data_IF_618115574606
#
_entry.id   IF_618115574606
#
_cell.length_a   1.000
_cell.length_b   1.000
_cell.length_c   1.000
_cell.angle_alpha   90.00
_cell.angle_beta   90.00
_cell.angle_gamma   90.00
#
_symmetry.space_group_name_H-M   'P 1'
#
loop_
_entity.id
_entity.type
_entity.pdbx_description
1 polymer ?
#
# COMPACT_ATOMS: atom_id res chain seq x y z
N UNK A 1 34.22 33.46 -64.61
CA UNK A 1 33.20 34.01 -65.99
C UNK A 1 32.27 32.97 -65.95
N UNK A 2 30.78 32.79 -66.16
CA UNK A 2 29.54 32.21 -66.40
C UNK A 2 29.98 30.82 -67.28
N UNK A 3 29.39 29.43 -67.00
CA UNK A 3 28.13 29.01 -67.52
C UNK A 3 27.88 27.61 -66.75
N UNK A 4 27.03 27.54 -66.65
CA UNK A 4 25.95 26.51 -66.30
C UNK A 4 26.70 24.81 -66.08
N UNK A 5 26.16 23.90 -65.47
CA UNK A 5 24.99 22.92 -66.00
C UNK A 5 24.27 22.65 -65.09
N UNK A 6 23.06 22.74 -65.64
CA UNK A 6 22.14 21.69 -64.43
C UNK A 6 21.97 20.30 -64.38
N UNK A 7 21.63 19.78 -63.19
CA UNK A 7 20.71 18.30 -63.20
C UNK A 7 20.13 18.43 -61.88
N UNK A 8 18.39 17.93 -62.20
CA UNK A 8 17.44 18.08 -61.65
C UNK A 8 17.12 16.92 -60.30
N UNK A 9 17.00 17.17 -59.42
CA UNK A 9 16.88 16.36 -58.11
C UNK A 9 15.20 15.92 -58.14
N UNK A 10 15.13 14.63 -58.47
CA UNK A 10 13.81 14.10 -58.14
C UNK A 10 13.60 14.18 -57.17
N UNK A 11 12.45 14.46 -56.65
CA UNK A 11 11.67 14.38 -55.37
C UNK A 11 10.68 12.95 -54.92
N UNK A 12 11.57 12.27 -53.72
CA UNK A 12 11.27 10.94 -53.18
C UNK A 12 11.03 11.33 -51.88
N UNK A 13 9.66 11.58 -51.26
CA UNK A 13 9.16 11.58 -50.07
C UNK A 13 8.57 10.78 -49.74
N UNK A 14 9.34 9.76 -48.87
CA UNK A 14 8.87 8.44 -48.34
C UNK A 14 8.09 8.56 -46.98
N UNK A 15 7.05 9.21 -47.56
CA UNK A 15 5.82 9.29 -46.41
C UNK A 15 5.64 8.20 -45.84
N UNK A 16 6.35 7.65 -44.37
CA UNK A 16 6.05 6.45 -43.39
C UNK A 16 5.07 7.35 -42.88
N UNK A 17 3.62 6.46 -43.46
CA UNK A 17 2.58 6.23 -42.56
C UNK A 17 3.08 5.62 -41.38
N UNK A 18 3.31 6.08 -40.07
CA UNK A 18 3.36 4.95 -39.10
C UNK A 18 1.94 5.15 -38.35
N UNK A 19 1.68 3.77 -38.80
CA UNK A 19 0.38 3.19 -38.57
C UNK A 19 0.40 3.16 -36.85
N UNK A 20 0.68 4.11 -36.17
CA UNK A 20 0.45 3.85 -34.60
C UNK A 20 -0.98 3.32 -34.37
N UNK A 21 -0.91 1.71 -33.93
CA UNK A 21 -1.68 0.63 -33.49
C UNK A 21 -1.67 1.36 -32.12
N UNK A 22 -2.43 2.52 -31.36
CA UNK A 22 -2.59 2.97 -30.01
C UNK A 22 -3.23 1.50 -30.04
N UNK A 23 -2.77 0.40 -29.39
CA UNK A 23 -3.16 -0.48 -28.35
C UNK A 23 -4.40 0.17 -27.31
N UNK A 24 -5.70 -0.07 -28.13
CA UNK A 24 -6.68 0.54 -26.67
C UNK A 24 -6.56 -0.26 -25.56
N UNK A 25 -5.91 0.74 -24.46
CA UNK A 25 -5.66 0.33 -22.96
C UNK A 25 -6.83 0.02 -22.76
N UNK A 26 -7.58 -1.24 -22.35
CA UNK A 26 -8.41 -1.52 -21.91
C UNK A 26 -8.44 -1.75 -20.80
N UNK A 27 -9.13 -0.75 -20.32
CA UNK A 27 -9.11 -0.86 -18.34
C UNK A 27 -9.70 -2.48 -18.08
N UNK A 28 -8.78 -2.21 -16.57
CA UNK A 28 -9.12 -4.12 -16.41
C UNK A 28 -8.64 -3.93 -14.93
N UNK A 29 -8.56 -5.19 -14.06
CA UNK A 29 -8.18 -5.37 -12.76
C UNK A 29 -6.80 -4.57 -12.22
N UNK A 30 -5.47 -4.47 -13.48
CA UNK A 30 -3.94 -3.88 -12.96
C UNK A 30 -4.00 -2.19 -12.88
N UNK A 31 -5.40 -1.98 -14.00
CA UNK A 31 -5.11 -0.19 -14.00
C UNK A 31 -6.45 0.21 -12.76
N UNK A 32 -6.47 -0.89 -12.22
CA UNK A 32 -7.39 -0.14 -10.92
C UNK A 32 -6.89 -0.63 -9.73
N UNK A 33 -5.70 -1.45 -9.91
CA UNK A 33 -4.49 -1.43 -8.98
C UNK A 33 -3.71 -0.51 -8.69
N UNK A 34 -3.46 -0.11 -9.71
CA UNK A 34 -2.36 0.95 -9.56
C UNK A 34 -3.17 2.29 -9.29
N UNK A 35 -4.06 2.30 -9.45
CA UNK A 35 -5.16 3.60 -8.79
C UNK A 35 -5.35 3.27 -6.84
N UNK A 36 -5.56 2.07 -6.70
CA UNK A 36 -5.40 2.00 -5.28
C UNK A 36 -4.07 1.98 -5.17
N UNK A 37 -3.18 1.66 -5.14
CA UNK A 37 -1.90 2.03 -4.97
C UNK A 37 -1.46 3.69 -4.62
N UNK A 38 -2.06 4.19 -5.45
CA UNK A 38 -1.62 5.70 -5.41
C UNK A 38 -2.56 6.20 -4.35
N UNK A 39 -3.95 5.55 -4.06
CA UNK A 39 -4.78 6.45 -3.34
C UNK A 39 -3.87 6.02 -2.00
N UNK A 40 -3.45 4.32 -1.67
CA UNK A 40 -2.81 4.62 -0.28
C UNK A 40 -1.97 4.71 -0.15
N UNK A 41 -0.66 5.18 -0.96
CA UNK A 41 0.33 6.03 -0.52
C UNK A 41 0.32 7.70 -0.46
N UNK A 42 -1.18 8.03 -1.24
CA UNK A 42 -1.05 9.38 -0.88
C UNK A 42 -2.27 9.63 0.59
N UNK A 43 -2.92 8.58 0.88
CA UNK A 43 -3.27 9.09 2.22
C UNK A 43 -2.79 8.92 3.58
N UNK A 44 -2.23 10.18 4.35
CA UNK A 44 -1.57 10.27 5.05
C UNK A 44 -2.30 10.12 6.69
N UNK A 45 -3.90 9.38 6.60
CA UNK A 45 -4.08 9.22 7.76
C UNK A 45 -3.14 8.89 8.73
N UNK A 46 -3.75 9.88 10.01
CA UNK A 46 -2.82 9.42 11.43
C UNK A 46 -2.92 8.00 11.95
N UNK A 47 -4.60 7.67 11.87
CA UNK A 47 -5.04 6.02 12.36
C UNK A 47 -6.10 6.19 11.88
N UNK A 48 -6.18 4.56 11.76
CA UNK A 48 -7.41 4.37 10.54
C UNK A 48 -8.70 4.16 11.35
N UNK A 49 -9.22 4.65 12.49
CA UNK A 49 -10.28 4.88 13.52
C UNK A 49 -10.04 3.80 14.92
N UNK A 50 -10.85 4.12 15.35
CA UNK A 50 -11.19 3.40 16.85
C UNK A 50 -9.41 2.76 17.43
N UNK A 51 -8.41 3.34 17.28
CA UNK A 51 -7.21 2.76 17.77
C UNK A 51 -6.88 1.68 16.55
N UNK A 52 -6.54 1.67 15.60
CA UNK A 52 -6.33 0.79 14.35
C UNK A 52 -5.12 1.48 13.70
N UNK A 53 -4.26 0.90 13.27
CA UNK A 53 -2.71 1.26 12.87
C UNK A 53 -3.13 2.30 11.31
N UNK A 54 -2.49 2.95 11.39
CA UNK A 54 -2.45 3.86 9.98
C UNK A 54 -2.43 2.64 8.56
N UNK A 55 -1.54 2.25 8.85
CA UNK A 55 -0.96 0.85 8.25
C UNK A 55 -2.25 0.01 7.44
N UNK A 56 -3.42 -0.14 8.03
CA UNK A 56 -4.63 -0.83 8.07
C UNK A 56 -5.35 -0.45 7.04
N UNK A 57 -4.99 0.95 6.47
CA UNK A 57 -5.67 1.59 5.90
C UNK A 57 -5.18 2.50 4.79
N UNK A 58 -4.00 2.97 4.75
CA UNK A 58 -3.17 3.82 4.22
C UNK A 58 -1.70 2.87 4.05
N UNK A 59 -0.86 3.65 3.16
CA UNK A 59 0.45 3.49 2.96
C UNK A 59 0.74 1.90 1.91
N UNK A 60 2.10 2.04 1.25
CA UNK A 60 2.14 0.32 0.91
C UNK A 60 3.60 -0.25 1.94
N UNK A 61 3.02 -1.40 2.14
CA UNK A 61 4.05 -2.13 2.67
C UNK A 61 4.27 -3.31 1.40
N UNK A 62 6.08 -2.89 1.33
CA UNK A 62 6.53 -3.09 0.29
C UNK A 62 7.82 -4.35 0.54
N UNK A 63 7.85 -5.08 -0.21
CA UNK A 63 8.87 -6.21 0.24
C UNK A 63 9.73 -6.53 -0.86
N UNK A 64 10.95 -6.44 -0.42
CA UNK A 64 12.36 -6.80 -1.93
C UNK A 64 12.54 -8.21 -1.53
N UNK A 65 12.34 -8.83 -2.80
CA UNK A 65 12.33 -10.41 -2.66
C UNK A 65 13.97 -10.51 -3.67
N UNK A 66 14.06 -11.91 -3.76
CA UNK A 66 15.01 -12.77 -4.97
C UNK A 66 14.15 -13.57 -5.42
N UNK A 67 13.90 -13.11 -6.73
CA UNK A 67 13.28 -14.03 -7.45
C UNK A 67 14.41 -15.17 -8.26
N UNK A 68 13.69 -15.90 -9.08
CA UNK A 68 14.27 -17.34 -9.57
C UNK A 68 14.70 -18.64 -8.55
N UNK A 69 14.93 -18.27 -7.33
CA UNK A 69 15.43 -19.07 -6.71
C UNK A 69 15.09 -20.81 -6.33
N UNK A 70 15.59 -21.30 -5.93
CA UNK A 70 15.16 -22.80 -5.16
C UNK A 70 13.75 -22.11 -4.22
N UNK A 71 13.37 -21.28 -4.11
CA UNK A 71 12.43 -20.93 -2.84
C UNK A 71 11.14 -20.10 -3.80
N UNK A 72 10.15 -20.03 -3.40
CA UNK A 72 8.81 -19.26 -3.92
C UNK A 72 9.12 -17.65 -2.92
N UNK A 73 9.17 -16.76 -3.62
CA UNK A 73 9.78 -15.25 -3.26
C UNK A 73 8.81 -14.41 -2.52
N UNK A 74 7.70 -15.15 -2.13
CA UNK A 74 6.22 -14.96 -0.86
C UNK A 74 5.96 -15.98 0.29
N UNK A 75 7.08 -16.92 0.23
CA UNK A 75 6.87 -17.82 1.08
C UNK A 75 8.12 -16.61 2.19
N UNK A 76 7.86 -16.64 3.40
CA UNK A 76 9.23 -16.42 4.47
C UNK A 76 10.31 -16.81 4.44
N UNK A 77 11.50 -15.78 4.78
CA UNK A 77 12.61 -16.15 4.57
C UNK A 77 12.72 -17.71 5.61
N UNK A 78 13.67 -18.38 5.67
CA UNK A 78 14.04 -19.48 6.26
C UNK A 78 14.04 -19.13 7.91
N UNK A 79 14.53 -18.09 8.14
CA UNK A 79 14.89 -17.70 9.82
C UNK A 79 13.44 -17.00 10.18
N UNK A 80 12.73 -16.66 9.26
CA UNK A 80 11.41 -15.98 9.84
C UNK A 80 10.52 -17.00 10.31
N UNK A 81 10.08 -18.44 9.78
CA UNK A 81 9.28 -19.24 10.62
C UNK A 81 9.59 -20.20 11.06
N UNK A 82 9.13 -21.09 12.27
CA UNK A 82 9.23 -22.32 12.86
C UNK A 82 9.70 -23.36 12.00
N UNK A 83 10.28 -24.34 12.45
CA UNK A 83 10.65 -25.61 11.71
C UNK A 83 8.86 -26.50 10.93
N UNK A 84 8.31 -26.23 11.78
CA UNK A 84 6.45 -26.93 11.65
C UNK A 84 6.04 -25.65 10.22
N UNK A 85 6.42 -24.30 10.30
CA UNK A 85 5.85 -23.40 9.15
C UNK A 85 7.31 -23.44 8.24
N UNK A 86 7.54 -24.51 8.50
CA UNK A 86 8.50 -24.75 7.11
C UNK A 86 9.99 -24.11 7.04
N UNK A 87 10.75 -23.43 7.65
CA UNK A 87 11.81 -23.07 8.69
C UNK A 87 12.40 -23.67 9.06
N UNK A 88 14.15 -23.15 9.03
CA UNK A 88 15.21 -23.50 9.86
C UNK A 88 15.46 -23.89 10.92
N UNK A 89 14.16 -23.26 12.08
CA UNK A 89 14.55 -23.51 13.25
C UNK A 89 15.17 -22.61 14.37
N UNK A 90 15.79 -21.41 13.60
CA UNK A 90 15.97 -20.37 14.11
C UNK A 90 15.00 -19.37 14.18
N UNK A 91 14.21 -19.62 14.08
CA UNK A 91 12.27 -18.79 13.87
C UNK A 91 12.38 -17.38 14.69
N UNK A 92 12.81 -15.97 14.18
CA UNK A 92 12.63 -15.04 14.83
C UNK A 92 11.06 -14.85 14.65
N UNK A 93 10.30 -15.61 14.02
CA UNK A 93 8.85 -15.35 14.15
C UNK A 93 7.97 -13.66 13.54
N UNK A 94 9.07 -13.30 12.68
CA UNK A 94 8.54 -12.15 12.10
C UNK A 94 9.01 -11.79 10.59
N UNK A 95 8.55 -11.05 10.11
CA UNK A 95 9.37 -10.72 8.41
C UNK A 95 9.24 -9.18 8.49
N UNK A 96 10.53 -8.61 7.63
CA UNK A 96 10.79 -7.32 7.41
C UNK A 96 10.09 -6.91 6.07
N UNK A 97 8.88 -5.94 6.47
CA UNK A 97 8.86 -4.88 5.10
C UNK A 97 8.86 -3.41 5.38
N UNK A 98 9.08 -2.73 4.16
CA UNK A 98 9.30 -1.43 4.22
C UNK A 98 7.96 -0.85 4.08
N UNK A 99 7.25 0.51 5.09
CA UNK A 99 6.52 1.16 4.56
C UNK A 99 7.01 2.48 3.59
N UNK A 100 5.84 2.64 2.75
CA UNK A 100 6.36 3.64 1.87
C UNK A 100 4.32 4.49 1.78
N UNK A 101 4.61 5.46 1.96
CA UNK A 101 3.42 6.70 2.07
C UNK A 101 4.09 8.04 1.71
N UNK A 102 3.19 9.17 1.55
CA UNK A 102 3.64 10.40 1.23
C UNK A 102 4.52 10.89 2.16
N UNK A 103 4.53 10.41 3.40
CA UNK A 103 4.97 11.26 4.45
C UNK A 103 5.90 9.98 5.05
N UNK A 104 6.56 9.35 4.80
CA UNK A 104 7.33 8.54 4.58
C UNK A 104 8.40 7.70 3.45
N UNK A 105 8.78 8.26 2.95
CA UNK A 105 9.15 8.01 1.47
C UNK A 105 11.08 7.71 1.63
N UNK A 106 11.60 7.07 0.80
CA UNK A 106 12.87 6.73 0.19
C UNK A 106 12.89 5.86 -0.57
N UNK A 107 14.07 5.85 -1.46
CA UNK A 107 14.34 5.61 -3.08
C UNK A 107 14.60 4.38 -3.73
N UNK A 108 14.54 3.39 -2.50
CA UNK A 108 15.23 1.77 -2.95
C UNK A 108 14.22 0.81 -2.51
N UNK A 109 14.35 -0.22 -2.93
CA UNK A 109 14.03 -1.73 -2.03
C UNK A 109 14.77 -2.10 -1.19
N UNK A 110 14.14 -2.69 0.14
CA UNK A 110 15.24 -3.26 1.15
C UNK A 110 15.86 -4.22 0.58
N UNK A 111 17.15 -4.49 1.37
CA UNK A 111 18.86 -5.35 0.36
C UNK A 111 18.72 -5.00 -1.11
N UNK A 112 18.63 -4.00 -1.32
CA UNK A 112 18.97 -3.18 -2.63
C UNK A 112 18.44 -3.89 -3.39
N UNK A 113 17.30 -4.78 -3.42
CA UNK A 113 16.36 -5.17 -4.24
C UNK A 113 15.83 -4.22 -5.67
N UNK A 114 15.53 -4.63 -6.66
CA UNK A 114 14.98 -3.98 -7.66
C UNK A 114 13.38 -4.60 -8.21
N UNK A 115 13.05 -5.67 -7.62
CA UNK A 115 11.67 -6.36 -7.71
C UNK A 115 11.33 -6.70 -6.47
N UNK A 116 9.98 -6.90 -5.75
CA UNK A 116 9.25 -7.00 -4.66
C UNK A 116 7.55 -7.49 -4.95
N UNK A 117 7.07 -7.45 -4.19
CA UNK A 117 6.03 -6.95 -4.16
C UNK A 117 5.11 -6.35 -3.32
N UNK A 118 3.67 -5.63 -3.58
CA UNK A 118 3.29 -4.46 -2.51
C UNK A 118 2.19 -5.73 -1.60
N UNK A 119 2.30 -5.51 -0.48
CA UNK A 119 0.60 -5.97 0.37
C UNK A 119 -0.42 -5.03 0.30
N UNK A 120 -1.27 -5.63 0.18
CA UNK A 120 -2.99 -4.91 0.34
C UNK A 120 -3.10 -4.35 2.12
N UNK A 121 -3.46 -3.07 2.08
CA UNK A 121 -3.72 -2.89 3.90
C UNK A 121 -4.92 -3.64 4.22
N UNK A 122 -4.82 -3.66 5.70
CA UNK A 122 -6.57 -4.55 6.02
C UNK A 122 -7.47 -4.28 5.59
N UNK A 123 -8.21 -3.20 5.55
CA UNK A 123 -9.33 -2.68 5.09
C UNK A 123 -9.45 -3.08 3.92
N UNK A 124 -8.67 -3.56 2.46
CA UNK A 124 -8.77 -3.44 1.21
C UNK A 124 -8.85 -4.81 0.83
N UNK A 125 -8.66 -6.41 2.37
CA UNK A 125 -8.84 -7.39 1.91
C UNK A 125 -9.67 -8.27 2.14
N UNK A 126 -9.88 -9.14 0.76
CA UNK A 126 -11.10 -10.03 1.00
C UNK A 126 -10.25 -11.26 2.16
N UNK A 127 -11.10 -10.70 3.61
CA UNK A 127 -10.72 -11.15 4.69
C UNK A 127 -10.96 -12.76 4.67
N UNK A 128 -11.96 -13.57 4.01
CA UNK A 128 -12.70 -14.92 3.86
C UNK A 128 -11.64 -15.86 2.72
N UNK A 129 -10.28 -15.38 2.25
CA UNK A 129 -9.52 -15.32 1.09
C UNK A 129 -7.91 -15.05 1.74
N UNK A 130 -7.79 -14.11 1.97
CA UNK A 130 -6.45 -13.76 2.78
C UNK A 130 -6.32 -13.23 3.79
N UNK A 131 -4.72 -13.88 4.35
CA UNK A 131 -3.97 -13.53 6.20
C UNK A 131 -4.86 -11.78 5.76
N UNK A 132 -4.62 -11.81 7.35
CA UNK A 132 -4.67 -10.53 7.88
C UNK A 132 -3.23 -10.07 8.08
N UNK A 133 -2.91 -9.44 8.22
CA UNK A 133 -1.47 -8.66 8.19
C UNK A 133 -1.30 -8.53 9.35
N UNK A 134 -0.67 -8.38 10.53
CA UNK A 134 -0.07 -8.00 12.10
C UNK A 134 1.08 -7.32 11.90
N UNK A 135 0.80 -5.77 12.59
CA UNK A 135 2.27 -5.54 12.46
C UNK A 135 2.70 -5.50 13.84
N UNK A 136 3.82 -6.11 14.38
CA UNK A 136 4.06 -5.98 15.58
C UNK A 136 5.18 -5.12 16.05
N UNK A 137 6.20 -4.28 15.09
CA UNK A 137 6.82 -3.02 15.18
C UNK A 137 7.06 -2.12 14.27
N UNK A 138 7.20 -1.18 14.52
CA UNK A 138 7.58 -0.08 13.65
C UNK A 138 9.67 0.64 13.84
N UNK A 139 10.31 1.02 13.06
CA UNK A 139 11.35 1.05 12.89
C UNK A 139 11.15 2.60 12.12
N UNK A 140 11.62 3.56 12.54
CA UNK A 140 11.51 5.16 11.72
C UNK A 140 13.02 4.87 10.37
N UNK A 141 13.81 3.87 10.36
CA UNK A 141 14.65 3.47 9.29
C UNK A 141 14.90 2.18 10.07
N UNK A 142 15.86 1.54 8.82
CA UNK A 142 16.26 -0.22 8.61
C UNK A 142 17.22 -0.51 9.96
N UNK A 143 16.57 -1.61 10.35
CA UNK A 143 17.44 -2.00 11.94
C UNK A 143 17.66 -2.75 12.13
N UNK A 144 18.17 -3.97 10.97
CA UNK A 144 19.00 -4.93 10.44
C UNK A 144 17.84 -5.89 11.92
N UNK A 145 16.46 -6.26 11.25
CA UNK A 145 15.49 -6.60 12.50
C UNK A 145 15.65 -8.36 12.15
N UNK A 146 16.66 -8.83 11.48
CA UNK A 146 16.59 -10.18 11.20
C UNK A 146 17.85 -10.86 12.27
N UNK A 147 18.19 -9.53 13.02
CA UNK A 147 19.44 -9.92 14.14
C UNK A 147 18.86 -9.32 15.35
N UNK A 148 17.19 -9.48 15.63
CA UNK A 148 17.03 -8.93 16.71
C UNK A 148 16.07 -9.54 17.58
N UNK A 149 16.12 -10.11 18.82
CA UNK A 149 15.23 -11.23 19.44
C UNK A 149 14.05 -10.02 19.29
N UNK A 150 12.86 -10.91 20.11
CA UNK A 150 11.40 -10.65 20.28
C UNK A 150 10.72 -10.87 18.44
N UNK A 151 10.97 -11.37 17.95
CA UNK A 151 10.43 -11.53 16.59
C UNK A 151 10.73 -10.30 16.00
N UNK A 152 12.21 -9.56 15.78
CA UNK A 152 12.69 -8.72 15.36
C UNK A 152 12.60 -7.11 15.94
N UNK A 153 11.37 -7.16 17.00
CA UNK A 153 11.48 -5.80 17.58
C UNK A 153 11.61 -5.39 18.96
N UNK A 154 12.58 -6.22 19.23
CA UNK A 154 13.98 -5.76 20.70
C UNK A 154 15.43 -5.89 20.39
N UNK A 155 15.97 -6.35 21.34
CA UNK A 155 17.06 -6.17 21.52
C UNK A 155 17.65 -6.79 20.14
N UNK A 156 19.30 -5.90 19.70
CA UNK A 156 20.19 -6.38 18.70
C UNK A 156 20.96 -7.51 19.07
N UNK A 157 21.18 -8.58 18.30
CA UNK A 157 21.87 -9.68 19.01
C UNK A 157 23.13 -9.74 17.64
N UNK A 158 24.56 -9.86 17.91
CA UNK A 158 25.56 -10.48 17.51
C UNK A 158 25.59 -11.85 18.08
N UNK A 159 25.76 -13.30 17.30
CA UNK A 159 26.21 -14.55 17.27
C UNK A 159 25.29 -14.82 18.71
N UNK A 160 24.03 -13.97 18.78
CA UNK A 160 23.41 -14.67 20.08
C UNK A 160 23.40 -13.89 21.34
N UNK A 161 24.30 -12.70 21.06
CA UNK A 161 25.14 -11.93 22.60
C UNK A 161 24.61 -10.48 22.20
N UNK A 162 23.98 -10.19 23.30
CA UNK A 162 23.57 -8.56 23.23
C UNK A 162 25.24 -7.95 23.08
N UNK A 163 25.03 -6.55 22.51
CA UNK A 163 26.44 -5.64 22.53
C UNK A 163 26.72 -4.62 23.20
N UNK A 164 26.08 -5.00 24.67
CA UNK A 164 26.57 -4.18 25.59
C UNK A 164 25.14 -3.02 26.31
N UNK A 165 23.92 -2.68 25.08
CA UNK A 165 22.88 -1.54 25.42
C UNK A 165 21.88 -3.03 25.35
N UNK A 166 21.24 -3.47 25.76
CA UNK A 166 19.97 -3.89 25.40
C UNK A 166 18.24 -2.85 25.07
N UNK A 167 18.16 -2.97 24.15
CA UNK A 167 16.82 -2.51 23.50
C UNK A 167 15.49 -3.19 23.50
N UNK A 168 14.62 -2.54 23.78
CA UNK A 168 13.23 -2.70 24.23
C UNK A 168 12.52 -2.11 23.01
N UNK A 169 10.98 -2.27 23.42
CA UNK A 169 10.02 -1.75 22.80
C UNK A 169 10.02 0.23 23.13
N UNK A 170 10.23 0.62 22.60
CA UNK A 170 10.16 2.33 22.51
C UNK A 170 9.31 2.58 23.91
N UNK A 171 8.03 2.07 23.96
CA UNK A 171 7.26 2.65 25.24
C UNK A 171 7.71 1.69 26.53
N UNK A 172 8.31 0.89 26.65
CA UNK A 172 8.97 0.28 27.78
C UNK A 172 10.17 1.14 28.13
N UNK A 173 10.88 1.78 26.87
CA UNK A 173 12.12 2.71 27.78
C UNK A 173 11.24 4.20 27.81
N UNK A 174 9.91 4.25 28.26
CA UNK A 174 9.31 5.58 28.03
C UNK A 174 9.84 6.69 26.43
N UNK A 175 9.61 5.94 25.95
CA UNK A 175 9.54 6.88 24.15
C UNK A 175 8.52 6.88 23.58
N UNK A 176 7.48 7.77 23.77
CA UNK A 176 6.80 7.72 23.01
C UNK A 176 5.98 8.93 21.94
N UNK A 177 7.12 9.23 21.55
CA UNK A 177 7.07 11.03 20.70
C UNK A 177 8.29 10.52 19.45
N UNK A 178 8.22 10.81 18.30
CA UNK A 178 8.91 11.39 17.40
C UNK A 178 10.21 12.32 17.92
N UNK A 179 10.08 12.60 19.21
CA UNK A 179 10.98 14.34 19.50
C UNK A 179 12.11 13.05 20.62
N UNK A 180 11.00 12.58 21.25
CA UNK A 180 11.69 11.51 22.02
C UNK A 180 13.14 10.19 21.79
N UNK A 181 12.07 10.04 21.00
CA UNK A 181 13.07 8.59 19.16
C UNK A 181 14.11 9.55 18.68
N UNK A 182 14.01 10.89 18.58
CA UNK A 182 14.84 11.65 17.87
C UNK A 182 16.16 11.57 18.84
N UNK A 183 16.04 12.12 19.89
CA UNK A 183 16.58 11.98 21.32
C UNK A 183 17.75 11.00 21.72
N UNK A 184 17.18 9.78 21.23
CA UNK A 184 17.50 8.45 21.54
C UNK A 184 18.45 7.46 20.40
N UNK A 185 18.00 8.21 19.37
CA UNK A 185 18.72 7.97 18.24
C UNK A 185 20.15 8.67 18.01
N UNK A 186 19.75 9.88 18.08
CA UNK A 186 20.87 10.65 18.01
C UNK A 186 22.05 10.77 19.29
N UNK A 187 21.87 9.94 20.30
CA UNK A 187 22.55 9.37 21.33
C UNK A 187 23.60 7.86 20.49
N UNK A 188 23.36 7.59 19.83
CA UNK A 188 24.13 6.29 19.54
C UNK A 188 24.61 6.99 17.60
N UNK A 189 23.92 7.91 17.03
CA UNK A 189 24.82 8.40 15.64
C UNK A 189 26.18 9.32 16.06
N UNK A 190 26.38 9.85 17.65
CA UNK A 190 27.56 10.32 18.33
C UNK A 190 28.52 9.29 18.16
N UNK A 191 28.52 7.86 18.28
CA UNK A 191 29.46 6.55 18.28
C UNK A 191 30.29 6.87 16.44
N UNK A 192 31.39 6.66 16.43
CA UNK A 192 32.11 6.58 15.62
C UNK A 192 31.61 5.43 14.31
N UNK A 193 31.09 4.53 14.63
CA UNK A 193 30.18 3.65 13.53
C UNK A 193 29.00 3.78 13.49
N UNK A 194 28.46 4.67 12.40
CA UNK A 194 27.24 5.50 11.68
C UNK A 194 26.16 4.02 11.89
N UNK A 195 26.89 2.88 11.83
CA UNK A 195 25.70 1.99 11.91
C UNK A 195 24.99 1.72 13.11
N UNK A 196 25.87 1.93 14.12
CA UNK A 196 25.39 2.01 15.39
C UNK A 196 23.96 2.45 15.55
N UNK A 197 23.26 3.22 15.12
CA UNK A 197 22.29 3.61 15.19
C UNK A 197 21.28 2.99 14.73
N UNK A 198 21.82 2.30 13.36
CA UNK A 198 20.83 1.22 13.09
C UNK A 198 20.31 0.31 13.82
N UNK A 199 21.23 0.07 14.75
CA UNK A 199 21.24 -1.43 15.33
C UNK A 199 20.93 -1.14 16.45
N UNK A 200 20.64 0.08 17.39
CA UNK A 200 20.47 0.18 18.60
C UNK A 200 19.40 1.26 18.95
N UNK A 201 18.30 1.76 17.84
CA UNK A 201 17.36 2.26 17.92
C UNK A 201 16.14 1.27 18.24
N UNK A 202 15.35 2.08 19.16
CA UNK A 202 14.09 1.21 19.45
C UNK A 202 12.92 1.21 18.61
N UNK A 203 12.28 0.18 18.57
CA UNK A 203 11.03 -0.22 17.62
C UNK A 203 9.72 0.46 18.52
N UNK A 204 8.73 1.23 17.81
CA UNK A 204 7.54 1.13 18.43
C UNK A 204 6.62 0.08 18.65
N UNK A 205 6.43 -0.27 19.30
CA UNK A 205 5.43 -1.54 19.55
C UNK A 205 3.98 -1.03 19.05
N UNK A 206 3.64 -1.91 18.38
CA UNK A 206 2.06 -1.83 17.74
C UNK A 206 1.12 -3.04 17.98
N UNK A 207 1.61 -3.58 18.96
CA UNK A 207 0.18 -5.11 18.90
C UNK A 207 -0.45 -4.39 20.51
N UNK A 208 0.03 -3.64 21.33
CA UNK A 208 -0.29 -3.49 22.88
C UNK A 208 -0.48 -1.91 22.69
N UNK A 209 -1.98 -1.74 23.59
CA UNK A 209 -2.22 -0.13 24.37
C UNK A 209 -0.90 -0.28 25.55
N UNK A 210 -0.81 0.96 25.81
CA UNK A 210 -0.12 1.45 26.89
C UNK A 210 -0.02 2.51 27.65
N UNK A 211 0.89 2.97 28.29
CA UNK A 211 0.64 3.89 29.38
C UNK A 211 -0.56 5.30 29.39
N UNK A 212 -1.63 5.47 30.52
CA UNK A 212 -2.22 6.39 30.32
C UNK A 212 -3.49 6.34 29.03
N UNK A 213 -3.49 7.13 27.74
CA UNK A 213 -4.05 6.99 26.57
C UNK A 213 -3.52 6.55 25.43
N UNK A 214 -2.46 6.34 25.78
CA UNK A 214 -1.32 5.92 24.50
C UNK A 214 -1.39 4.67 24.39
N UNK A 215 -1.93 3.96 22.87
CA UNK A 215 -2.17 3.02 22.50
C UNK A 215 -1.26 2.54 21.10
N UNK A 216 -1.48 1.76 20.48
CA UNK A 216 -0.70 0.49 19.63
C UNK A 216 -0.98 1.79 18.15
N UNK A 217 -2.24 2.42 18.03
CA UNK A 217 -1.95 3.89 16.74
C UNK A 217 -1.24 5.10 17.15
N UNK A 218 -1.44 5.32 18.13
CA UNK A 218 -0.40 6.51 18.47
C UNK A 218 1.04 5.86 18.61
N UNK A 219 1.82 4.82 19.05
CA UNK A 219 2.76 4.09 18.65
C UNK A 219 3.18 4.24 16.98
N UNK A 220 2.16 3.48 16.35
CA UNK A 220 2.55 3.62 15.10
C UNK A 220 3.06 5.27 14.27
N UNK A 221 1.98 6.18 14.71
CA UNK A 221 2.36 7.16 14.63
C UNK A 221 3.32 8.07 14.64
N UNK A 222 4.02 7.49 16.02
CA UNK A 222 4.94 8.54 16.91
C UNK A 222 6.44 7.66 16.02
N UNK A 223 5.98 6.46 15.20
CA UNK A 223 7.17 5.61 14.14
C UNK A 223 7.32 6.91 12.89
N UNK A 224 6.18 7.26 12.44
CA UNK A 224 5.42 8.28 10.92
C UNK A 224 6.06 9.59 11.64
N UNK A 225 5.83 10.40 12.36
CA UNK A 225 6.18 11.14 13.22
C UNK A 225 8.00 11.20 13.12
N UNK A 226 8.41 10.03 13.65
CA UNK A 226 9.90 10.13 13.74
C UNK A 226 10.28 9.94 12.56
N UNK A 227 10.03 9.23 11.66
CA UNK A 227 10.09 8.69 10.36
C UNK A 227 10.20 10.44 9.46
N UNK A 228 9.62 11.54 9.69
CA UNK A 228 9.38 12.69 8.68
C UNK A 228 10.33 13.75 9.58
N UNK A 229 11.16 13.67 10.93
CA UNK A 229 11.96 14.30 11.45
C UNK A 229 13.25 13.74 10.76
N UNK A 230 13.81 12.51 10.71
CA UNK A 230 14.98 12.08 9.86
C UNK A 230 15.17 12.84 8.36
N UNK A 231 13.89 12.35 7.95
CA UNK A 231 14.10 13.21 6.05
C UNK A 231 14.31 14.68 6.05
N UNK A 232 14.42 15.57 6.91
CA UNK A 232 14.35 16.65 7.10
C UNK A 232 15.87 17.11 7.57
N UNK A 233 15.90 16.42 8.38
CA UNK A 233 17.51 16.69 10.20
C UNK A 233 18.64 16.85 8.84
N UNK A 234 19.91 17.52 9.73
CA UNK A 234 20.77 17.96 8.31
C UNK A 234 21.35 16.84 8.47
N UNK A 235 21.77 16.16 9.17
CA UNK A 235 23.07 14.93 9.73
C UNK A 235 22.38 13.84 8.97
N UNK A 236 21.37 13.33 9.35
CA UNK A 236 20.23 11.96 8.71
C UNK A 236 19.45 11.77 7.93
N UNK A 237 19.02 13.31 6.74
CA UNK A 237 18.33 13.44 5.87
C UNK A 237 18.69 12.26 4.45
N UNK A 238 19.97 12.44 4.53
CA UNK A 238 20.69 11.17 3.00
C UNK A 238 20.56 9.85 3.56
N UNK A 239 20.44 9.23 4.03
CA UNK A 239 20.56 8.06 5.15
C UNK A 239 18.93 8.13 4.81
N UNK A 240 17.69 8.73 5.58
CA UNK A 240 16.82 8.57 5.15
C UNK A 240 16.30 8.61 4.33
N UNK A 241 16.84 9.27 2.91
CA UNK A 241 16.54 9.06 1.33
C UNK A 241 16.67 7.83 1.28
N UNK A 242 18.25 7.51 1.34
CA UNK A 242 18.26 5.77 0.94
C UNK A 242 18.07 4.95 1.44
N UNK A 243 17.74 4.91 2.60
CA UNK A 243 17.51 3.66 3.25
C UNK A 243 15.58 3.72 3.98
N UNK A 244 15.24 2.63 3.92
CA UNK A 244 14.11 2.27 4.26
C UNK A 244 13.54 2.39 5.74
N UNK A 245 12.17 2.75 5.61
CA UNK A 245 11.72 2.59 6.99
C UNK A 245 11.39 0.77 7.23
N UNK A 246 11.29 0.58 8.10
CA UNK A 246 11.23 -0.87 8.76
C UNK A 246 10.48 -1.31 9.59
N UNK A 247 9.38 -2.39 9.16
CA UNK A 247 8.28 -2.57 9.59
C UNK A 247 8.49 -4.46 10.12
N UNK A 248 8.17 -4.36 11.05
CA UNK A 248 7.63 -6.27 10.97
C UNK A 248 6.88 -6.76 11.32
N UNK A 249 6.37 -7.25 10.82
CA UNK A 249 5.03 -7.82 10.80
C UNK A 249 4.83 -9.68 10.75
N UNK A 250 3.78 -9.84 11.40
CA UNK A 250 4.14 -11.48 12.19
C UNK A 250 3.66 -12.41 10.77
N UNK A 251 4.86 -13.39 10.99
CA UNK A 251 4.81 -14.01 9.73
C UNK A 251 4.29 -15.24 9.41
N UNK A 252 4.22 -15.28 8.11
CA UNK A 252 2.88 -16.36 8.02
C UNK A 252 3.17 -17.85 6.98
N UNK A 253 2.69 -18.90 7.07
CA UNK A 253 3.21 -19.89 6.81
C UNK A 253 3.83 -19.92 5.42
N UNK A 254 4.62 -21.19 5.15
CA UNK A 254 4.90 -21.02 3.61
C UNK A 254 3.32 -21.47 2.76
N UNK A 255 3.43 -21.65 1.16
CA UNK A 255 2.18 -21.27 0.84
C UNK A 255 1.90 -23.27 0.68
N UNK A 256 2.84 -24.22 0.73
CA UNK A 256 2.45 -25.48 0.79
C UNK A 256 1.10 -25.40 2.04
N UNK A 257 1.19 -24.88 2.82
CA UNK A 257 0.37 -24.60 4.07
C UNK A 257 -1.04 -23.68 4.08
N UNK A 258 -0.97 -22.98 2.78
CA UNK A 258 -2.21 -22.14 2.58
C UNK A 258 -3.73 -22.90 2.87
N UNK A 259 -3.67 -23.82 2.22
CA UNK A 259 -4.68 -24.97 2.55
C UNK A 259 -4.98 -25.15 4.06
N UNK A 260 -5.69 -25.17 4.75
CA UNK A 260 -6.20 -25.31 6.33
C UNK A 260 -7.08 -26.36 5.93
N UNK A 261 -6.75 -27.58 6.54
CA UNK A 261 -8.04 -28.34 7.26
C UNK A 261 -8.30 -28.55 8.45
N UNK A 262 -9.30 -28.08 8.93
CA UNK A 262 -9.77 -27.90 10.34
C UNK A 262 -10.59 -28.74 10.64
N UNK A 263 -10.55 -30.30 9.86
CA UNK A 263 -10.94 -31.55 10.23
C UNK A 263 -9.79 -32.65 10.87
N UNK A 264 -8.37 -32.25 10.45
CA UNK A 264 -7.31 -32.83 10.94
C UNK A 264 -7.15 -32.79 12.13
N UNK A 265 -6.77 -33.63 12.85
CA UNK A 265 -5.41 -34.21 14.13
C UNK A 265 -4.36 -33.98 13.98
N UNK A 266 -3.62 -33.66 13.26
CA UNK A 266 -2.52 -33.66 13.03
C UNK A 266 -2.21 -32.08 12.42
N UNK A 267 -2.46 -31.48 13.10
CA UNK A 267 -2.21 -29.89 13.06
C UNK A 267 -0.78 -29.21 13.20
N UNK A 268 -0.30 -28.89 12.27
CA UNK A 268 0.99 -28.16 12.05
C UNK A 268 0.68 -26.84 12.99
N UNK A 269 1.83 -26.25 14.18
CA UNK A 269 1.58 -25.31 14.68
C UNK A 269 1.73 -23.61 13.82
N UNK A 270 1.63 -23.08 13.67
CA UNK A 270 2.19 -21.31 12.85
C UNK A 270 2.55 -20.77 13.88
N UNK A 271 3.51 -19.64 13.52
CA UNK A 271 3.57 -18.58 14.31
C UNK A 271 2.63 -17.38 14.18
N UNK A 272 1.85 -17.51 13.09
CA UNK A 272 1.07 -16.47 13.20
C UNK A 272 -0.64 -17.19 14.17
N UNK A 273 -1.01 -16.29 14.78
CA UNK A 273 -2.52 -16.78 15.60
C UNK A 273 -3.08 -16.99 14.37
N UNK A 274 -4.16 -18.39 15.23
CA UNK A 274 -5.00 -18.96 13.96
C UNK A 274 -6.15 -18.67 14.16
N UNK A 275 -7.50 -18.34 13.03
CA UNK A 275 -8.47 -17.72 13.65
C UNK A 275 -9.34 -18.66 14.81
N UNK A 276 -9.83 -18.49 15.64
CA UNK A 276 -10.48 -18.88 16.89
C UNK A 276 -11.21 -19.99 16.63
N UNK A 277 -10.72 -21.43 17.40
CA UNK A 277 -11.17 -22.64 16.51
C UNK A 277 -12.67 -23.03 16.61
N UNK A 278 -13.39 -22.13 16.47
CA UNK A 278 -15.00 -21.72 16.37
C UNK A 278 -15.63 -21.39 14.95
N UNK A 279 -14.84 -21.90 14.10
CA UNK A 279 -14.84 -21.52 12.87
C UNK A 279 -15.04 -22.46 12.24
N UNK A 280 -16.36 -23.05 11.89
CA UNK A 280 -17.49 -24.03 11.66
C UNK A 280 -16.28 -24.70 10.10
N UNK A 281 -16.10 -23.50 9.03
CA UNK A 281 -15.34 -23.84 7.77
C UNK A 281 -14.47 -25.44 8.03
N UNK A 282 -15.08 -26.59 7.06
CA UNK A 282 -14.20 -27.72 7.80
C UNK A 282 -12.49 -27.63 7.27
N UNK A 283 -12.81 -26.56 5.65
CA UNK A 283 -10.98 -26.19 5.70
C UNK A 283 -11.45 -24.79 4.93
N UNK A 284 -9.77 -24.12 5.05
CA UNK A 284 -10.13 -22.73 4.39
C UNK A 284 -8.93 -22.49 3.75
N UNK A 285 -8.79 -22.10 2.52
CA UNK A 285 -7.44 -21.63 1.98
C UNK A 285 -7.33 -20.08 2.39
N UNK A 286 -6.31 -19.40 2.63
CA UNK A 286 -5.68 -18.30 2.50
C UNK A 286 -4.42 -17.72 2.09
N UNK A 287 -4.68 -16.72 0.70
CA UNK A 287 -2.96 -16.32 0.12
C UNK A 287 -2.54 -15.20 0.75
N UNK A 288 -1.46 -14.99 1.25
CA UNK A 288 -0.75 -13.72 1.22
C UNK A 288 -1.45 -12.47 0.37
N UNK A 289 -1.94 -11.50 1.14
CA UNK A 289 -2.89 -10.40 0.64
C UNK A 289 -1.69 -9.34 -0.35
N UNK A 290 -0.79 -10.48 -1.09
CA UNK A 290 -0.41 -9.68 -2.37
C UNK A 290 -1.07 -8.46 -3.50
N UNK A 291 -1.18 -7.32 -2.98
CA UNK A 291 -1.87 -6.21 -4.39
C UNK A 291 -1.44 -6.38 -5.71
N UNK A 292 0.28 -6.58 -5.79
CA UNK A 292 0.86 -6.20 -7.26
C UNK A 292 2.30 -6.87 -6.93
N UNK A 293 2.68 -7.39 -7.91
CA UNK A 293 4.29 -7.77 -8.10
C UNK A 293 4.66 -6.39 -8.42
N UNK A 294 5.89 -5.81 -8.51
CA UNK A 294 6.55 -4.58 -8.18
C UNK A 294 7.98 -4.85 -8.62
N UNK A 295 8.40 -3.65 -9.63
CA UNK A 295 9.47 -3.45 -9.95
C UNK A 295 10.02 -2.08 -9.83
N UNK A 296 11.37 -1.84 -9.57
CA UNK A 296 11.86 -0.26 -9.83
C UNK A 296 11.99 0.24 -10.87
N UNK A 297 11.60 1.57 -11.88
CA UNK A 297 11.86 2.05 -12.66
C UNK A 297 11.85 3.52 -13.37
N UNK A 298 12.02 4.25 -14.15
CA UNK A 298 11.57 5.57 -14.54
C UNK A 298 10.03 5.76 -15.15
N UNK A 299 9.34 6.49 -14.53
CA UNK A 299 8.01 6.34 -15.05
C UNK A 299 7.93 7.76 -15.66
N UNK A 300 8.63 8.83 -15.37
CA UNK A 300 8.63 10.27 -16.33
C UNK A 300 9.57 9.98 -17.41
N UNK A 301 10.52 8.97 -17.73
CA UNK A 301 11.58 8.68 -18.26
C UNK A 301 11.96 7.45 -19.03
N UNK A 302 11.71 6.71 -20.03
CA UNK A 302 11.59 5.72 -20.32
C UNK A 302 13.35 5.26 -19.66
N UNK A 303 12.94 3.71 -19.03
CA UNK A 303 14.22 3.07 -18.59
C UNK A 303 15.34 3.08 -19.54
N UNK A 304 16.45 3.02 -18.76
CA UNK A 304 17.97 3.55 -20.19
C UNK A 304 18.75 2.30 -18.96
N UNK A 305 18.40 1.18 -18.25
CA UNK A 305 19.21 0.34 -17.45
C UNK A 305 18.97 -0.59 -17.44
N UNK A 306 20.00 -1.57 -17.60
CA UNK A 306 19.70 -2.64 -17.59
C UNK A 306 18.76 -3.60 -16.52
N UNK A 307 19.53 -2.78 -14.91
CA UNK A 307 18.38 -3.08 -13.81
C UNK A 307 17.07 -3.05 -14.19
N UNK A 308 16.50 -2.21 -14.95
CA UNK A 308 14.92 -2.17 -14.76
C UNK A 308 14.86 -2.87 -15.70
N UNK A 309 15.39 -3.39 -16.59
CA UNK A 309 14.39 -4.20 -17.58
C UNK A 309 14.90 -5.63 -17.30
N UNK A 310 15.33 -6.28 -16.13
CA UNK A 310 15.99 -7.13 -15.54
C UNK A 310 15.03 -7.57 -13.91
N UNK A 311 14.89 -6.55 -13.88
CA UNK A 311 13.43 -5.94 -12.59
C UNK A 311 11.92 -6.58 -12.93
N UNK A 312 11.95 -6.18 -14.38
CA UNK A 312 10.56 -6.67 -15.10
C UNK A 312 10.68 -7.35 -15.01
N UNK A 313 11.28 -8.32 -15.27
CA UNK A 313 11.37 -10.18 -15.90
C UNK A 313 11.12 -10.57 -14.63
N UNK A 314 11.80 -10.60 -13.70
CA UNK A 314 11.96 -10.83 -12.48
C UNK A 314 10.04 -10.98 -11.79
N UNK A 315 9.64 -9.59 -12.06
CA UNK A 315 8.16 -9.48 -11.40
C UNK A 315 7.33 -10.21 -12.39
N UNK A 316 7.01 -9.92 -13.87
CA UNK A 316 6.80 -11.00 -14.60
C UNK A 316 7.15 -12.72 -14.40
N UNK A 317 7.89 -13.03 -14.10
CA UNK A 317 8.38 -14.43 -13.70
C UNK A 317 7.40 -14.86 -12.24
N UNK A 318 7.46 -13.80 -11.78
CA UNK A 318 7.07 -13.99 -9.91
C UNK A 318 5.36 -13.89 -9.82
N UNK A 319 5.01 -13.21 -11.25
CA UNK A 319 3.67 -13.03 -11.40
C UNK A 319 3.20 -14.64 -11.68
N UNK A 320 3.82 -14.65 -13.08
CA UNK A 320 3.22 -16.31 -13.35
C UNK A 320 3.50 -17.22 -12.45
N UNK A 321 4.49 -17.51 -12.16
CA UNK A 321 4.48 -18.49 -10.72
C UNK A 321 3.71 -18.53 -10.15
N UNK A 322 3.31 -17.17 -9.68
CA UNK A 322 2.13 -16.87 -8.50
C UNK A 322 0.78 -17.86 -9.27
N UNK A 323 0.18 -17.24 -10.04
CA UNK A 323 -1.02 -17.87 -10.74
C UNK A 323 -0.91 -19.11 -11.06
N UNK A 324 1.04 -19.99 -11.27
CA UNK A 324 0.56 -21.23 -11.56
C UNK A 324 0.82 -22.34 -10.50
N UNK A 325 0.25 -21.43 -9.20
CA UNK A 325 0.39 -22.20 -7.68
C UNK A 325 -1.42 -21.97 -7.36
N UNK A 326 -2.30 -21.43 -8.20
CA UNK A 326 -3.30 -21.95 -8.45
C UNK A 326 -3.90 -20.39 -7.88
N UNK A 327 -2.99 -19.32 -7.35
CA UNK A 327 -4.04 -17.69 -6.28
C UNK A 327 -4.24 -16.97 -7.72
N UNK A 328 -4.96 -16.25 -6.71
CA UNK A 328 -5.31 -15.25 -7.48
C UNK A 328 -4.52 -14.05 -8.46
N UNK A 329 -5.56 -13.89 -9.57
CA UNK A 329 -3.96 -12.70 -10.28
C UNK A 329 -4.01 -11.64 -9.83
N UNK A 330 -2.69 -11.40 -10.00
CA UNK A 330 -1.88 -9.82 -9.17
C UNK A 330 -1.90 -9.40 -10.45
N UNK A 331 -1.56 -7.99 -10.65
CA UNK A 331 -0.77 -7.10 -11.58
C UNK A 331 0.35 -7.13 -11.24
N UNK A 332 2.01 -6.75 -12.23
CA UNK A 332 2.23 -6.23 -11.88
C UNK A 332 2.82 -4.83 -12.47
N UNK A 333 2.77 -3.76 -11.37
CA UNK A 333 3.03 -2.58 -11.38
C UNK A 333 4.31 -2.07 -11.33
N UNK A 334 4.56 -1.14 -12.15
CA UNK A 334 5.78 -0.25 -12.09
C UNK A 334 6.02 1.14 -11.01
N UNK A 335 7.21 0.51 -10.06
CA UNK A 335 7.17 1.48 -9.24
C UNK A 335 8.01 3.08 -9.55
N UNK A 336 8.18 4.28 -9.73
CA UNK A 336 9.41 4.96 -9.69
C UNK A 336 9.42 5.35 -7.94
N UNK A 337 10.29 4.97 -7.45
CA UNK A 337 10.56 5.70 -6.08
C UNK A 337 10.84 7.10 -5.55
N UNK A 338 10.26 7.57 -5.01
CA UNK A 338 11.03 9.01 -5.18
C UNK A 338 12.16 9.67 -4.70
N UNK A 339 13.05 10.54 -5.24
CA UNK A 339 14.18 10.51 -5.04
C UNK A 339 14.76 11.44 -3.84
N UNK A 340 13.83 12.50 -3.81
CA UNK A 340 14.00 13.04 -2.68
C UNK A 340 12.38 13.71 -1.64
N UNK A 341 12.18 13.89 -0.87
CA UNK A 341 10.60 14.29 -0.08
C UNK A 341 10.26 15.32 -0.69
N UNK A 342 10.42 15.92 -1.35
CA UNK A 342 9.50 16.72 -2.20
C UNK A 342 9.12 16.19 -3.95
N UNK A 343 9.57 14.76 -4.22
CA UNK A 343 9.24 13.84 -5.29
C UNK A 343 7.86 12.83 -4.38
N UNK A 344 7.12 12.90 -5.43
CA UNK A 344 6.16 11.43 -5.17
C UNK A 344 6.29 10.29 -6.01
N UNK A 345 6.55 9.07 -5.41
CA UNK A 345 6.25 8.10 -5.51
C UNK A 345 5.48 8.04 -7.12
N UNK A 346 5.50 7.52 -7.95
CA UNK A 346 4.53 7.18 -8.97
C UNK A 346 4.27 5.46 -9.40
N UNK A 347 3.36 4.78 -9.68
CA UNK A 347 2.77 3.69 -10.00
C UNK A 347 2.09 3.58 -11.48
N UNK A 348 2.81 2.55 -12.02
CA UNK A 348 2.31 2.79 -13.79
C UNK A 348 1.83 1.27 -13.67
N UNK A 349 0.33 0.61 -14.01
CA UNK A 349 0.82 -0.11 -14.97
C UNK A 349 0.73 -0.14 -16.39
N UNK A 350 1.53 -1.57 -17.26
CA UNK A 350 1.60 -1.72 -18.57
C UNK A 350 1.50 -3.03 -18.86
N UNK A 351 0.49 -3.15 -19.88
CA UNK A 351 -0.09 -4.28 -20.22
C UNK A 351 0.82 -5.71 -20.69
N UNK A 352 1.92 -4.69 -21.56
CA UNK A 352 3.24 -5.30 -21.64
C UNK A 352 3.92 -5.29 -20.54
N UNK A 353 4.19 -5.09 -19.80
CA UNK A 353 4.65 -5.89 -18.50
C UNK A 353 3.87 -7.11 -17.78
N UNK A 354 2.79 -7.21 -18.45
CA UNK A 354 2.02 -8.59 -17.82
C UNK A 354 2.44 -9.69 -18.21
N UNK A 355 2.54 -10.53 -17.41
CA UNK A 355 3.14 -12.17 -18.60
C UNK A 355 2.10 -13.35 -18.80
N UNK A 356 0.93 -12.72 -17.34
CA UNK A 356 -0.38 -13.50 -17.27
C UNK A 356 -1.67 -12.68 -17.76
N UNK A 357 -2.00 -12.46 -18.51
CA UNK A 357 -3.44 -11.62 -19.12
C UNK A 357 -4.36 -11.13 -17.74
N UNK A 358 -4.70 -10.01 -17.35
CA UNK A 358 -5.55 -9.47 -16.80
C UNK A 358 -6.91 -10.48 -17.01
N UNK A 359 -7.59 -10.75 -15.68
CA UNK A 359 -8.68 -11.32 -15.69
C UNK A 359 -10.24 -10.22 -16.32
N UNK A 360 -10.78 -10.60 -17.20
CA UNK A 360 -12.04 -9.43 -17.95
C UNK A 360 -12.46 -9.30 -16.76
N UNK A 361 -12.58 -7.54 -16.49
CA UNK A 361 -13.96 -7.35 -15.44
C UNK A 361 -14.19 -6.37 -15.97
N UNK A 362 -15.53 -6.21 -16.74
CA UNK A 362 -16.51 -5.52 -17.36
C UNK A 362 -16.62 -4.18 -17.11
N UNK A 363 -16.28 -4.07 -15.35
CA UNK A 363 -16.55 -2.81 -14.93
C UNK A 363 -15.67 -2.15 -14.25
N UNK A 364 -14.48 -2.41 -14.90
CA UNK A 364 -13.14 -1.41 -14.59
C UNK A 364 -13.25 -0.78 -15.87
N UNK A 365 -12.65 0.92 -15.40
CA UNK A 365 -12.87 2.12 -16.01
C UNK A 365 -11.58 2.35 -16.30
N UNK A 366 -11.35 2.81 -17.73
CA UNK A 366 -10.55 3.61 -17.72
C UNK A 366 -10.53 5.45 -16.81
N UNK A 367 -11.72 5.95 -16.78
CA UNK A 367 -11.83 6.63 -15.71
C UNK A 367 -13.23 6.06 -15.10
N UNK A 368 -13.63 6.80 -13.85
CA UNK A 368 -14.57 6.35 -13.58
C UNK A 368 -15.41 8.07 -13.11
N UNK A 369 -13.99 8.75 -13.61
CA UNK A 369 -14.99 9.88 -12.68
C UNK A 369 -14.62 11.06 -13.94
N UNK A 370 -15.33 11.39 -14.82
CA UNK A 370 -15.03 12.76 -15.57
C UNK A 370 -15.06 14.10 -15.03
N UNK A 371 -16.05 14.53 -14.05
CA UNK A 371 -15.17 16.00 -13.75
C UNK A 371 -15.71 15.95 -12.11
N UNK A 372 -15.38 16.86 -11.59
CA UNK A 372 -15.46 17.22 -10.04
C UNK A 372 -15.73 18.41 -9.69
N UNK A 373 -16.66 18.59 -8.87
CA UNK A 373 -16.46 20.36 -8.73
C UNK A 373 -17.10 20.43 -7.01
N UNK A 374 -16.55 21.62 -6.47
CA UNK A 374 -16.60 21.96 -5.31
C UNK A 374 -17.97 23.38 -5.10
N UNK A 375 -18.96 22.51 -4.44
CA UNK A 375 -19.79 23.83 -4.29
C UNK A 375 -20.43 24.10 -2.38
N UNK A 376 -20.44 25.39 -2.17
CA UNK A 376 -20.01 25.50 -0.54
C UNK A 376 -21.77 25.55 -0.20
N UNK A 377 -22.53 26.35 -1.05
CA UNK A 377 -23.98 26.36 -1.23
C UNK A 377 -24.88 25.42 -1.22
N UNK A 378 -24.70 23.65 -0.90
CA UNK A 378 -25.50 22.88 -0.73
C UNK A 378 -26.34 22.57 0.19
N UNK A 379 -27.83 23.18 -0.11
CA UNK A 379 -29.39 23.27 0.65
C UNK A 379 -29.33 21.87 1.38
N UNK A 380 -29.03 21.70 2.34
CA UNK A 380 -28.98 19.93 3.16
C UNK A 380 -30.35 20.22 4.23
N UNK A 381 -31.70 19.34 3.93
CA UNK A 381 -32.82 19.46 4.95
C UNK A 381 -32.94 19.81 6.29
N UNK A 382 -31.28 19.14 6.72
CA UNK A 382 -31.37 18.90 8.12
C UNK A 382 -29.94 19.80 8.56
N UNK A 383 -29.37 19.67 7.99
CA UNK A 383 -27.54 20.30 8.27
C UNK A 383 -27.52 21.88 7.78
N UNK A 384 -28.67 22.34 7.13
CA UNK A 384 -28.99 23.46 6.30
C UNK A 384 -28.02 23.76 5.74
N UNK A 385 -26.87 24.74 4.98
CA UNK A 385 -26.13 25.36 4.03
C UNK A 385 -24.84 24.67 4.32
N UNK A 386 -24.10 23.40 3.37
CA UNK A 386 -23.26 22.73 3.50
C UNK A 386 -22.19 22.89 2.24
N UNK A 387 -20.82 22.27 2.68
CA UNK A 387 -20.28 22.02 1.59
C UNK A 387 -20.39 20.84 1.04
N UNK A 388 -19.95 20.42 -0.37
CA UNK A 388 -20.35 19.22 -1.11
C UNK A 388 -19.60 19.08 -2.58
N UNK A 389 -19.41 17.97 -2.65
CA UNK A 389 -18.26 17.31 -3.62
C UNK A 389 -19.32 17.01 -5.20
N UNK A 390 -19.92 17.92 -5.85
CA UNK A 390 -20.70 17.59 -7.02
C UNK A 390 -20.02 16.90 -8.01
N UNK A 391 -20.03 15.64 -8.27
CA UNK A 391 -19.41 14.41 -8.98
C UNK A 391 -19.91 14.37 -10.32
N UNK A 392 -19.69 13.99 -11.45
CA UNK A 392 -19.65 13.32 -13.01
C UNK A 392 -18.76 12.38 -12.78
N UNK A 393 -19.83 11.28 -12.46
CA UNK A 393 -19.03 9.79 -13.05
C UNK A 393 -19.47 9.97 -14.61
N UNK A 394 -18.67 9.01 -14.97
CA UNK A 394 -18.18 8.82 -16.74
C UNK A 394 -19.53 7.31 -17.08
N UNK A 395 -19.72 7.04 -18.06
CA UNK A 395 -20.68 6.44 -18.50
C UNK A 395 -20.55 5.23 -17.75
N UNK A 396 -19.57 4.64 -17.68
CA UNK A 396 -18.96 3.40 -17.41
C UNK A 396 -18.86 3.29 -16.18
N UNK A 397 -18.32 4.49 -15.17
CA UNK A 397 -18.09 4.46 -13.88
C UNK A 397 -19.39 4.84 -13.09
N UNK A 398 -20.41 5.04 -13.76
CA UNK A 398 -22.35 4.72 -13.20
C UNK A 398 -22.33 3.74 -12.96
N UNK A 399 -22.07 2.73 -13.82
CA UNK A 399 -22.34 1.46 -13.87
C UNK A 399 -21.44 0.01 -13.37
N UNK A 400 -20.20 0.85 -12.97
CA UNK A 400 -19.40 0.08 -11.86
C UNK A 400 -19.66 -0.61 -10.75
N UNK A 401 -20.55 -0.22 -9.97
CA UNK A 401 -21.47 -0.69 -9.24
C UNK A 401 -20.59 -1.03 -7.62
N UNK A 402 -20.87 -1.94 -6.20
CA UNK A 402 -20.38 -1.72 -5.11
C UNK A 402 -19.07 -2.47 -5.08
N UNK A 403 -19.11 -3.69 -5.76
CA UNK A 403 -17.33 -4.33 -6.44
C UNK A 403 -16.54 -3.68 -6.82
N UNK A 404 -17.06 -1.88 -6.91
CA UNK A 404 -15.95 -0.78 -7.81
C UNK A 404 -15.69 0.28 -7.11
N UNK A 405 -16.93 0.14 -5.33
CA UNK A 405 -17.04 1.40 -5.07
C UNK A 405 -14.90 1.81 -3.92
N UNK A 406 -14.35 0.78 -3.86
CA UNK A 406 -12.82 1.58 -3.49
C UNK A 406 -12.08 2.03 -4.60
N UNK A 407 -12.04 1.43 -5.51
CA UNK A 407 -11.23 2.21 -7.12
C UNK A 407 -11.91 3.69 -7.54
N UNK A 408 -13.27 3.49 -7.45
CA UNK A 408 -13.94 4.81 -8.10
C UNK A 408 -13.86 6.00 -6.73
N UNK A 409 -13.61 5.63 -5.24
CA UNK A 409 -13.33 6.59 -4.28
C UNK A 409 -11.96 7.01 -4.34
N UNK A 410 -10.56 5.94 -4.83
CA UNK A 410 -9.36 6.16 -5.02
C UNK A 410 -9.13 7.06 -6.24
N UNK A 411 -9.92 6.92 -7.30
CA UNK A 411 -10.07 7.77 -8.25
C UNK A 411 -10.81 9.44 -7.92
N UNK A 412 -11.59 9.57 -7.17
CA UNK A 412 -12.23 10.59 -6.81
C UNK A 412 -11.63 11.54 -5.67
N UNK A 413 -10.96 10.56 -4.97
CA UNK A 413 -9.58 11.01 -3.81
C UNK A 413 -8.88 11.72 -4.74
N UNK A 414 -8.00 11.02 -5.37
CA UNK A 414 -7.22 11.54 -6.05
C UNK A 414 -7.08 12.62 -6.79
N UNK A 415 -8.21 12.68 -7.72
CA UNK A 415 -8.93 14.02 -8.38
C UNK A 415 -8.99 15.17 -7.51
N UNK A 416 -10.12 15.16 -6.30
CA UNK A 416 -10.64 16.16 -5.18
C UNK A 416 -9.34 16.38 -4.46
N UNK A 417 -8.21 16.19 -4.64
CA UNK A 417 -6.90 16.51 -3.11
C UNK A 417 -6.29 17.89 -4.66
N UNK A 418 -6.27 17.55 -5.63
CA UNK A 418 -5.76 18.07 -7.03
C UNK A 418 -6.70 19.51 -7.40
N UNK A 419 -7.92 19.14 -7.04
CA UNK A 419 -8.63 20.70 -7.44
C UNK A 419 -8.52 21.85 -6.23
N UNK A 420 -8.43 21.19 -4.87
CA UNK A 420 -8.72 22.25 -3.92
C UNK A 420 -7.35 22.06 -2.98
N UNK A 421 -6.28 22.09 -2.97
CA UNK A 421 -5.24 20.89 -1.99
C UNK A 421 -4.79 21.77 -0.62
N UNK A 422 -5.77 23.12 -0.57
CA UNK A 422 -5.42 23.72 0.80
C UNK A 422 -7.12 24.05 1.54
N UNK A 423 -7.91 22.91 1.13
CA UNK A 423 -9.12 22.91 1.56
C UNK A 423 -9.21 22.10 3.35
N UNK A 424 -9.50 22.97 4.13
CA UNK A 424 -9.82 22.07 5.62
C UNK A 424 -10.68 21.31 5.80
N UNK A 425 -11.96 21.69 5.11
CA UNK A 425 -13.31 20.27 5.44
C UNK A 425 -13.04 19.58 4.68
N UNK A 426 -11.75 19.47 3.49
CA UNK A 426 -11.75 18.29 3.23
C UNK A 426 -9.94 18.12 3.17
N UNK A 427 -10.31 16.71 4.00
CA UNK A 427 -8.89 15.44 3.76
C UNK A 427 -8.74 14.42 3.49
N UNK A 428 -7.97 14.03 2.31
CA UNK A 428 -7.92 12.33 2.82
C UNK A 428 -8.44 11.39 3.60
N UNK A 429 -8.14 11.95 4.86
CA UNK A 429 -8.58 11.28 6.24
C UNK A 429 -9.80 11.02 6.66
N UNK A 430 -10.79 12.02 6.06
CA UNK A 430 -12.10 12.27 6.47
C UNK A 430 -13.19 11.66 5.35
N UNK A 431 -12.21 11.08 4.13
CA UNK A 431 -13.39 10.80 2.71
C UNK A 431 -13.77 9.66 3.39
N UNK A 432 -12.82 8.74 4.31
CA UNK A 432 -13.00 7.12 4.55
C UNK A 432 -14.25 6.34 4.43
N UNK A 433 -14.99 7.26 5.62
CA UNK A 433 -16.63 6.92 6.41
C UNK A 433 -17.57 7.14 5.48
N UNK A 434 -17.94 8.77 5.62
CA UNK A 434 -19.52 9.10 5.44
C UNK A 434 -19.24 9.26 3.78
N UNK A 435 -18.14 9.79 3.12
CA UNK A 435 -18.54 10.23 1.65
C UNK A 435 -18.22 8.60 0.87
N UNK A 436 -17.23 7.59 1.23
CA UNK A 436 -17.34 6.23 0.67
C UNK A 436 -18.52 5.81 0.70
N UNK A 437 -19.25 5.76 2.06
CA UNK A 437 -20.57 5.08 2.37
C UNK A 437 -21.68 5.68 1.56
N UNK A 438 -22.06 6.87 1.29
CA UNK A 438 -22.42 7.79 0.14
C UNK A 438 -22.37 7.47 -1.01
N UNK A 439 -20.85 6.88 -1.82
CA UNK A 439 -20.49 6.71 -2.92
C UNK A 439 -20.72 5.31 -3.38
N UNK A 440 -20.90 4.77 -2.18
CA UNK A 440 -21.36 3.13 -2.44
C UNK A 440 -22.67 2.73 -2.41
N UNK A 441 -23.66 3.83 -1.50
CA UNK A 441 -25.37 3.83 -2.19
C UNK A 441 -25.29 3.96 -3.32
N UNK A 442 -24.74 5.16 -3.89
CA UNK A 442 -24.82 5.68 -5.40
C UNK A 442 -24.62 4.28 -6.34
N UNK A 443 -23.48 3.97 -5.93
CA UNK A 443 -23.12 2.76 -6.45
C UNK A 443 -23.88 1.62 -7.18
N UNK A 444 -24.83 1.60 -5.93
CA UNK A 444 -25.77 0.03 -5.50
C UNK A 444 -27.45 0.77 -6.01
N UNK A 445 -27.60 1.87 -5.94
CA UNK A 445 -28.86 2.39 -5.85
C UNK A 445 -29.64 3.46 -7.48
N UNK A 446 -29.48 1.85 -8.17
CA UNK A 446 -30.16 2.53 -10.12
C UNK A 446 -31.01 3.42 -9.40
N UNK A 447 -32.05 3.46 -8.64
CA UNK A 447 -33.37 4.11 -8.74
C UNK A 447 -32.75 5.20 -8.52
N UNK A 448 -31.85 5.54 -7.54
CA UNK A 448 -31.41 6.90 -6.99
C UNK A 448 -30.56 7.83 -7.47
N UNK A 449 -28.98 6.80 -8.31
CA UNK A 449 -28.33 7.35 -8.67
C UNK A 449 -27.40 7.14 -9.97
N UNK A 450 -28.07 6.07 -10.40
CA UNK A 450 -27.51 5.32 -12.10
C UNK A 450 -27.81 6.22 -12.61
N UNK A 451 -29.04 7.16 -12.94
CA UNK A 451 -29.91 7.61 -14.19
C UNK A 451 -29.30 9.00 -13.61
N UNK A 452 -28.84 9.48 -13.02
CA UNK A 452 -28.54 11.12 -12.34
C UNK A 452 -27.27 11.48 -13.25
N UNK A 453 -27.07 11.95 -13.80
CA UNK A 453 -25.99 13.06 -14.42
C UNK A 453 -24.97 13.53 -13.55
N UNK A 454 -24.91 13.76 -11.92
CA UNK A 454 -24.39 14.78 -11.49
C UNK A 454 -24.90 13.71 -9.81
N UNK A 455 -23.90 13.35 -8.70
CA UNK A 455 -23.70 13.07 -7.62
C UNK A 455 -23.89 14.26 -6.45
N UNK A 456 -24.12 14.29 -5.64
CA UNK A 456 -23.30 15.11 -4.41
C UNK A 456 -23.01 14.20 -3.31
N UNK A 457 -21.52 14.41 -2.89
CA UNK A 457 -21.36 13.74 -1.83
C UNK A 457 -20.54 14.57 -0.63
N UNK A 458 -20.94 14.31 0.41
CA UNK A 458 -20.79 15.72 1.34
C UNK A 458 -20.06 15.35 2.82
N UNK A 459 -18.90 15.94 2.56
CA UNK A 459 -18.18 15.61 4.03
C UNK A 459 -18.60 15.61 5.24
N UNK A 460 -20.04 16.46 5.58
CA UNK A 460 -19.81 16.68 6.98
C UNK A 460 -20.98 15.88 7.10
N UNK A 461 -21.66 15.09 5.99
CA UNK A 461 -22.66 13.55 7.00
C UNK A 461 -21.76 12.70 7.89
N UNK A 462 -22.78 12.21 9.13
CA UNK A 462 -22.37 10.99 10.12
C UNK A 462 -22.16 9.65 9.44
N UNK A 463 -21.37 8.99 10.08
CA UNK A 463 -21.22 8.33 9.38
C UNK A 463 -22.57 6.91 9.89
N UNK A 464 -22.98 6.51 9.20
CA UNK A 464 -23.59 5.11 9.16
C UNK A 464 -23.43 3.91 8.89
N UNK A 465 -23.62 3.08 9.53
CA UNK A 465 -23.29 1.72 9.12
C UNK A 465 -24.24 0.96 8.17
N UNK A 466 -23.27 -0.07 7.15
CA UNK A 466 -23.98 -0.40 6.26
C UNK A 466 -25.79 -1.23 6.24
N UNK A 467 -25.69 -2.24 7.24
CA UNK A 467 -27.26 -2.36 7.91
C UNK A 467 -28.47 -1.61 8.04
N UNK A 468 -27.70 -0.34 8.65
CA UNK A 468 -28.58 0.66 8.91
C UNK A 468 -28.97 1.55 7.93
N UNK A 469 -28.30 1.92 7.00
CA UNK A 469 -28.41 2.23 5.63
C UNK A 469 -29.17 1.20 4.60
N UNK A 470 -29.23 0.19 4.64
CA UNK A 470 -29.92 -0.47 3.90
C UNK A 470 -31.54 -0.81 4.21
N UNK A 471 -31.85 -0.52 5.41
CA UNK A 471 -32.91 -0.11 5.99
C UNK A 471 -33.66 0.85 6.31
N UNK A 472 -33.02 1.91 5.38
CA UNK A 472 -34.07 3.45 5.63
C UNK A 472 -34.57 3.21 3.78
N UNK A 473 -36.02 4.29 3.86
CA UNK A 473 -36.24 4.36 2.91
C UNK A 473 -35.80 5.07 1.72
N UNK A 474 -36.01 5.33 0.86
CA UNK A 474 -36.02 6.17 -0.34
C UNK A 474 -34.58 6.98 -0.58
N UNK A 475 -34.24 8.16 -0.37
CA UNK A 475 -33.03 8.95 -0.52
C UNK A 475 -32.25 8.63 0.77
N UNK A 476 -32.92 9.00 1.84
CA UNK A 476 -32.22 8.71 3.29
C UNK A 476 -31.04 7.73 3.12
N UNK A 477 -31.29 6.49 2.00
CA UNK A 477 -30.58 5.64 1.90
C UNK A 477 -28.88 6.26 1.46
N UNK A 478 -29.16 7.04 0.92
CA UNK A 478 -27.44 7.57 0.01
C UNK A 478 -27.19 8.73 0.89
N UNK A 479 -28.33 9.06 2.14
CA UNK A 479 -28.11 10.77 2.65
C UNK A 479 -28.28 10.40 4.29
N UNK A 480 -27.12 9.84 4.69
CA UNK A 480 -28.06 9.38 6.30
C UNK A 480 -27.73 10.63 7.13
N UNK A 481 -28.87 11.44 8.06
CA UNK A 481 -28.60 12.43 8.99
C UNK A 481 -28.27 11.46 10.21
#
# INVERSE_FOLDING_TARGET
MCRDLFRKTISSLFLFLALFNASLLYANPGSDMEKMMEYWYRLTARDCGSGRLASDCSGLMLRGISSKQTFLPWDPSPYSHSVEAGGTGLSVGGTSVSYLRKDVEYDGLGLLKYNGFALTPNDFIAKDLNFKLVVLCAFPIDSWTNNRNNKGCGDYQENGDTLGVTEDYCQKLNIGSAKAWMGYYDRQTQNPDRMKAHKFQCGFDTTKDYFGTFNKADAFNAFVEARKILAVDAEEKVDAQTTQSELRIETWPDNKFWKRDWSSTSRVKFDASAPTDTDSTKATYKELPVAAFIYVGGIDQPDSDAKAFAARDLARDDQRRWTEQGNSWKPVIKIQLPKSIEEDAKFAYYPGDQNVPPPVDNRSCDSYIEKLEWTEDYQEPVLGTISSLKVTPTECGRKAGVGKTDVVLAELAIKAAVLNPDRKDWNFDRMGSSMRRQLACHLDSPDIASNKLTWSLEPARPYVAHDVIMSLPGDNRCNPH
#
